data_IF_731701381839
#
_entry.id   IF_731701381839
#
_cell.length_a   1.000
_cell.length_b   1.000
_cell.length_c   1.000
_cell.angle_alpha   90.00
_cell.angle_beta   90.00
_cell.angle_gamma   90.00
#
_symmetry.space_group_name_H-M   'P 1'
#
loop_
_entity.id
_entity.type
_entity.pdbx_description
1 polymer ?
#
# COMPACT_ATOMS: atom_id res chain seq x y z
N UNK A 1 -23.68 11.38 18.75
CA UNK A 1 -23.11 12.19 17.14
C UNK A 1 -22.25 12.34 16.55
N UNK A 2 -21.23 11.61 15.47
CA UNK A 2 -20.65 10.88 15.08
C UNK A 2 -20.13 12.56 14.39
N UNK A 3 -18.87 12.78 14.85
CA UNK A 3 -17.66 13.78 14.47
C UNK A 3 -17.18 13.46 13.20
N UNK A 4 -17.41 13.81 11.89
CA UNK A 4 -16.35 13.13 10.70
C UNK A 4 -16.14 14.33 10.25
N UNK A 5 -14.32 14.64 10.15
CA UNK A 5 -13.75 15.33 9.46
C UNK A 5 -13.09 14.75 8.02
N UNK A 6 -12.71 15.45 7.14
CA UNK A 6 -12.34 15.04 5.66
C UNK A 6 -10.79 16.12 5.38
N UNK A 7 -10.05 15.46 4.91
CA UNK A 7 -8.54 16.02 4.97
C UNK A 7 -8.34 15.25 3.89
N UNK A 8 -8.14 16.46 2.69
CA UNK A 8 -7.84 16.15 0.98
C UNK A 8 -7.10 15.66 0.83
N UNK A 9 -5.59 15.71 1.70
CA UNK A 9 -4.22 15.72 1.66
C UNK A 9 -3.46 14.70 2.78
N UNK A 10 -2.70 13.92 2.18
CA UNK A 10 -2.08 12.76 3.74
C UNK A 10 -1.41 14.29 4.50
N UNK A 11 -0.58 15.27 3.36
CA UNK A 11 0.36 15.81 3.57
C UNK A 11 -0.08 17.42 4.49
N UNK A 12 -1.14 17.03 5.01
CA UNK A 12 -2.06 17.91 5.72
C UNK A 12 -2.29 16.86 7.04
N UNK A 13 -2.31 15.76 7.09
CA UNK A 13 -2.52 15.12 8.41
C UNK A 13 -1.74 15.06 9.26
N UNK A 14 -2.14 15.79 10.45
CA UNK A 14 -1.29 15.83 11.67
C UNK A 14 -1.38 14.61 12.26
N UNK A 15 -0.51 13.63 12.98
CA UNK A 15 -0.77 12.42 13.41
C UNK A 15 -1.32 12.29 14.97
N UNK A 16 -0.92 13.71 15.38
CA UNK A 16 -1.09 13.72 16.81
C UNK A 16 -2.74 14.39 16.80
N UNK A 17 -3.73 14.69 15.68
CA UNK A 17 -4.61 15.00 16.13
C UNK A 17 -5.31 13.85 15.41
N UNK A 18 -4.59 12.91 14.97
CA UNK A 18 -4.91 11.40 14.15
C UNK A 18 -4.95 10.31 15.19
N UNK A 19 -4.68 10.83 16.42
CA UNK A 19 -4.58 9.80 17.65
C UNK A 19 -5.62 9.63 18.25
N UNK A 20 -6.29 8.90 18.49
CA UNK A 20 -7.66 8.41 19.29
C UNK A 20 -8.83 8.24 18.17
N UNK A 21 -8.76 8.61 16.97
CA UNK A 21 -9.39 8.18 15.93
C UNK A 21 -10.12 7.36 15.26
N UNK A 22 -10.96 6.75 14.64
CA UNK A 22 -11.22 6.21 13.77
C UNK A 22 -10.72 6.34 12.27
N UNK A 23 -9.37 6.03 11.53
CA UNK A 23 -8.87 7.11 10.18
C UNK A 23 -9.45 5.93 9.02
N UNK A 24 -10.02 6.15 8.35
CA UNK A 24 -10.10 5.69 6.76
C UNK A 24 -9.57 6.64 5.76
N UNK A 25 -8.24 5.53 4.82
CA UNK A 25 -7.51 6.25 3.68
C UNK A 25 -8.42 5.65 2.56
N UNK A 26 -8.74 6.76 2.04
CA UNK A 26 -9.44 6.63 0.41
C UNK A 26 -8.14 6.23 -0.47
N UNK A 27 -8.17 5.71 -1.21
CA UNK A 27 -7.00 6.08 -2.48
C UNK A 27 -8.03 5.20 -3.55
N UNK A 28 -8.48 5.33 -4.43
CA UNK A 28 -8.93 4.48 -5.71
C UNK A 28 -8.49 4.47 -6.56
N UNK A 29 -7.54 5.72 -6.74
CA UNK A 29 -6.66 5.36 -7.87
C UNK A 29 -5.08 5.81 -7.56
N UNK A 30 -4.27 4.84 -7.25
CA UNK A 30 -4.25 3.60 -7.75
C UNK A 30 -4.09 2.84 -6.74
N UNK A 31 -4.02 2.87 -5.32
CA UNK A 31 -3.09 1.64 -4.46
C UNK A 31 -4.14 0.97 -4.56
N UNK A 32 -5.53 1.22 -3.69
CA UNK A 32 -6.75 0.15 -3.25
C UNK A 32 -7.31 -0.44 -4.48
N UNK A 33 -7.25 -0.12 -5.72
CA UNK A 33 -7.52 -0.89 -6.56
C UNK A 33 -6.77 -2.33 -6.76
N UNK A 34 -5.33 -2.00 -6.80
CA UNK A 34 -4.51 -2.72 -7.20
C UNK A 34 -4.70 -4.02 -5.88
N UNK A 35 -4.92 -3.45 -4.41
CA UNK A 35 -5.09 -4.32 -3.32
C UNK A 35 -6.08 -4.99 -3.93
N UNK A 36 -7.22 -4.77 -4.00
CA UNK A 36 -8.44 -5.54 -3.92
C UNK A 36 -8.36 -6.21 -4.97
N UNK A 37 -7.64 -6.31 -6.60
CA UNK A 37 -7.07 -6.41 -8.04
C UNK A 37 -6.38 -8.34 -7.32
N UNK A 38 -5.08 -7.62 -6.65
CA UNK A 38 -4.49 -8.74 -5.51
C UNK A 38 -5.14 -9.79 -5.31
N UNK A 39 -5.99 -9.37 -4.33
CA UNK A 39 -6.86 -10.52 -3.60
C UNK A 39 -7.71 -10.92 -4.39
N UNK A 40 -8.40 -10.31 -5.53
CA UNK A 40 -9.47 -11.29 -6.72
C UNK A 40 -8.63 -12.05 -7.08
N UNK A 41 -7.02 -12.04 -7.37
CA UNK A 41 -6.76 -12.65 -8.03
C UNK A 41 -5.45 -13.82 -7.27
N UNK A 42 -5.97 -14.02 -5.61
CA UNK A 42 -5.37 -15.54 -5.18
C UNK A 42 -4.45 -14.76 -4.26
N UNK A 43 -4.24 -13.80 -3.89
CA UNK A 43 -3.60 -12.76 -2.59
C UNK A 43 -3.97 -13.37 -1.17
N UNK A 44 -2.96 -13.74 -0.39
CA UNK A 44 -4.25 -14.18 0.84
C UNK A 44 -3.36 -13.19 1.72
N UNK A 45 -2.62 -12.55 2.01
CA UNK A 45 -1.84 -11.82 2.58
C UNK A 45 -1.46 -10.18 2.10
N UNK A 46 -1.36 -9.28 2.67
CA UNK A 46 -0.65 -7.96 2.02
C UNK A 46 -0.10 -7.37 3.33
N UNK A 47 1.30 -6.67 3.34
CA UNK A 47 1.62 -6.37 4.09
C UNK A 47 2.24 -4.70 3.89
N UNK A 48 1.55 -3.34 4.08
CA UNK A 48 2.32 -2.20 3.79
C UNK A 48 3.54 -1.61 4.45
N UNK A 49 4.49 -1.34 3.77
CA UNK A 49 5.61 -0.72 4.48
C UNK A 49 6.09 0.35 3.66
N UNK A 50 6.05 1.42 4.55
CA UNK A 50 6.74 3.15 4.67
C UNK A 50 7.55 3.20 3.66
N UNK A 51 8.93 1.74 3.63
CA UNK A 51 9.85 2.33 2.78
C UNK A 51 9.94 1.53 2.10
N UNK A 52 10.79 1.45 0.80
CA UNK A 52 11.22 -0.03 0.06
C UNK A 52 12.23 -0.79 0.50
N UNK A 53 12.87 -0.54 1.78
CA UNK A 53 13.50 -0.60 2.52
C UNK A 53 13.12 -1.57 3.23
N UNK A 54 12.23 -1.33 3.83
CA UNK A 54 11.60 -2.04 4.87
C UNK A 54 10.60 -3.17 4.18
N UNK A 55 10.35 -3.02 3.14
CA UNK A 55 9.71 -4.14 2.29
C UNK A 55 10.72 -5.32 1.71
N UNK A 56 11.73 -4.51 1.21
CA UNK A 56 13.01 -5.57 0.97
C UNK A 56 13.40 -6.53 2.16
N UNK A 57 13.40 -5.64 3.32
CA UNK A 57 13.65 -6.19 4.20
C UNK A 57 12.84 -7.69 4.94
N UNK A 58 11.56 -6.98 4.79
CA UNK A 58 10.59 -7.82 5.33
C UNK A 58 10.51 -9.30 4.19
N UNK A 59 10.61 -8.73 2.62
CA UNK A 59 11.01 -10.01 1.60
C UNK A 59 11.68 -11.29 2.28
N UNK A 60 12.89 -10.39 2.72
CA UNK A 60 14.04 -11.65 3.15
C UNK A 60 13.70 -11.96 4.23
N UNK A 61 13.08 -11.80 5.22
CA UNK A 61 12.61 -12.61 6.25
C UNK A 61 11.49 -13.29 5.95
N UNK A 62 10.88 -13.05 5.34
CA UNK A 62 9.79 -14.12 4.81
C UNK A 62 10.06 -15.12 3.34
N UNK A 63 11.12 -14.97 3.15
CA UNK A 63 11.76 -15.54 1.88
C UNK A 63 11.08 -14.94 0.66
N UNK A 64 12.17 -14.43 -0.23
CA UNK A 64 12.19 -13.96 -1.14
C UNK A 64 10.86 -14.33 -2.44
N UNK A 65 11.35 -15.38 -2.80
CA UNK A 65 10.27 -16.12 -3.08
C UNK A 65 8.99 -16.68 -2.82
N UNK A 66 8.49 -16.66 -1.65
CA UNK A 66 7.35 -16.61 -1.17
C UNK A 66 6.85 -15.41 -1.47
N UNK A 67 6.75 -14.10 -1.81
CA UNK A 67 6.17 -12.59 -1.77
C UNK A 67 6.17 -12.21 -2.79
N UNK A 68 5.53 -11.02 -3.09
CA UNK A 68 5.86 -10.48 -4.46
C UNK A 68 5.68 -9.24 -3.88
N UNK A 69 7.41 -8.36 -4.20
CA UNK A 69 7.06 -6.58 -3.95
C UNK A 69 6.91 -6.09 -4.84
N UNK A 70 5.68 -5.40 -4.58
CA UNK A 70 5.12 -4.46 -5.80
C UNK A 70 5.04 -3.28 -4.90
N UNK A 71 5.21 -2.04 -5.23
CA UNK A 71 5.76 -0.71 -5.56
C UNK A 71 6.04 0.26 -6.75
N UNK A 72 6.04 1.30 -6.74
CA UNK A 72 6.21 2.48 -7.72
C UNK A 72 6.98 3.56 -7.05
N UNK A 73 7.65 4.36 -8.19
CA UNK A 73 7.99 5.96 -7.76
C UNK A 73 7.72 6.48 -8.77
N UNK A 74 7.32 7.58 -9.12
CA UNK A 74 6.90 8.44 -10.38
C UNK A 74 6.90 7.36 -11.50
N UNK A 75 5.04 6.52 -11.22
CA UNK A 75 4.88 5.56 -11.85
C UNK A 75 5.87 5.02 -12.63
N UNK A 76 6.78 4.54 -12.00
CA UNK A 76 7.85 3.23 -12.37
C UNK A 76 7.95 2.25 -11.25
N UNK A 77 7.94 1.15 -11.79
CA UNK A 77 8.08 -0.07 -10.65
C UNK A 77 9.30 -0.31 -10.06
N UNK A 78 9.83 0.03 -8.71
CA UNK A 78 10.94 0.17 -8.37
C UNK A 78 12.03 -0.96 -8.60
N UNK A 79 13.14 -0.44 -8.58
CA UNK A 79 14.41 -1.16 -8.91
C UNK A 79 14.22 -2.87 -8.10
N UNK A 80 14.48 -3.61 -8.82
CA UNK A 80 14.43 -5.01 -7.62
C UNK A 80 13.05 -5.69 -7.28
N UNK A 81 11.80 -4.45 -7.56
CA UNK A 81 10.57 -4.87 -7.08
C UNK A 81 10.35 -5.75 -8.54
N UNK A 82 8.68 -6.80 -8.18
CA UNK A 82 8.31 -7.70 -9.02
C UNK A 82 7.02 -6.85 -10.01
N UNK A 83 6.25 -6.09 -9.32
CA UNK A 83 5.75 -5.56 -9.74
C UNK A 83 5.34 -4.12 -9.14
N UNK A 84 4.74 -3.09 -10.52
CA UNK A 84 4.47 -1.34 -10.33
C UNK A 84 3.35 -1.86 -9.68
N UNK A 85 2.46 -0.37 -9.23
CA UNK A 85 1.24 0.07 -9.51
C UNK A 85 -0.07 0.06 -10.33
N UNK A 86 0.26 -1.02 -11.08
CA UNK A 86 -0.88 -0.96 -12.24
C UNK A 86 -1.80 -2.44 -11.84
N UNK A 87 -3.29 -2.20 -11.56
CA UNK A 87 -3.88 -3.60 -11.17
C UNK A 87 -3.67 -4.63 -12.36
N UNK A 88 -3.20 -4.01 -13.47
CA UNK A 88 -3.19 -4.87 -14.66
C UNK A 88 -1.90 -5.99 -14.39
N UNK A 89 -0.83 -6.00 -13.55
CA UNK A 89 0.18 -6.32 -12.99
C UNK A 89 -0.12 -7.21 -12.14
N UNK A 90 -1.56 -7.30 -11.10
CA UNK A 90 -1.80 -8.60 -10.51
C UNK A 90 -2.78 -9.27 -10.73
N UNK A 91 -2.65 -10.19 -11.58
CA UNK A 91 -3.41 -10.93 -12.36
C UNK A 91 -2.84 -12.75 -12.02
#
# INVERSE_FOLDING_TARGET
>A
MMDVRTILRWQDADPATLAGHTVVVIDVLRWTTVVVTAFANGARRLEACATPDEARELARVLGRHEVVLGGERDNRALPGFDVGNSPLEYT
#
